data_IF_669504087239
#
_entry.id   IF_669504087239
#
_cell.length_a   1.000
_cell.length_b   1.000
_cell.length_c   1.000
_cell.angle_alpha   90.00
_cell.angle_beta   90.00
_cell.angle_gamma   90.00
#
_symmetry.space_group_name_H-M   'P 1'
#
loop_
_entity.id
_entity.type
_entity.pdbx_description
1 polymer ?
#
# COMPACT_ATOMS: atom_id res chain seq x y z
N UNK A 1 -23.86 -12.39 48.07
CA UNK A 1 -24.42 -10.52 48.20
C UNK A 1 -23.11 -10.35 47.67
N UNK A 2 -22.32 -10.27 47.02
CA UNK A 2 -21.35 -9.13 46.21
C UNK A 2 -21.57 -9.03 45.16
N UNK A 3 -22.62 -9.65 44.43
CA UNK A 3 -23.46 -9.55 42.86
C UNK A 3 -24.17 -8.48 43.26
N UNK A 4 -24.94 -8.31 44.11
CA UNK A 4 -25.95 -7.71 44.44
C UNK A 4 -25.26 -6.36 44.47
N UNK A 5 -25.00 -6.20 45.58
CA UNK A 5 -23.90 -4.88 45.52
C UNK A 5 -23.18 -3.91 44.27
N UNK A 6 -22.33 -5.04 43.67
CA UNK A 6 -21.72 -4.78 42.35
C UNK A 6 -22.98 -3.85 41.34
N UNK A 7 -24.03 -4.94 41.49
CA UNK A 7 -24.87 -4.60 40.50
C UNK A 7 -25.72 -2.88 40.87
N UNK A 8 -25.91 -3.02 42.57
CA UNK A 8 -26.05 -1.44 42.65
C UNK A 8 -25.43 -0.55 42.58
N UNK A 9 -23.74 -1.12 42.84
CA UNK A 9 -23.01 0.29 42.52
C UNK A 9 -22.76 0.84 40.79
N UNK A 10 -23.01 0.02 40.36
CA UNK A 10 -23.22 -0.30 38.80
C UNK A 10 -24.17 0.56 38.24
N UNK A 11 -25.00 0.58 38.79
CA UNK A 11 -26.44 1.54 38.77
C UNK A 11 -26.40 2.65 39.27
N UNK A 12 -25.65 2.91 39.97
CA UNK A 12 -25.49 4.24 40.65
C UNK A 12 -24.28 4.92 39.82
N UNK A 13 -23.48 4.37 39.37
CA UNK A 13 -22.60 4.69 38.37
C UNK A 13 -23.31 5.71 37.25
N UNK A 14 -23.80 4.36 36.03
CA UNK A 14 -24.31 4.73 35.84
C UNK A 14 -25.39 6.14 35.46
N UNK A 15 -26.30 6.32 36.76
CA UNK A 15 -26.85 7.24 37.01
C UNK A 15 -28.76 6.31 37.18
N UNK A 16 -28.57 5.32 36.55
CA UNK A 16 -30.00 4.98 36.56
C UNK A 16 -30.70 4.88 37.84
N UNK A 17 -29.99 4.85 38.81
CA UNK A 17 -30.36 5.53 40.45
C UNK A 17 -29.74 6.45 41.23
N UNK A 18 -30.11 7.19 42.43
CA UNK A 18 -29.61 7.61 43.14
C UNK A 18 -29.39 6.64 44.48
N UNK A 19 -28.73 6.97 45.54
CA UNK A 19 -29.04 6.82 47.28
C UNK A 19 -28.92 8.14 47.42
N UNK A 20 -29.99 7.84 48.68
CA UNK A 20 -30.51 8.32 49.53
C UNK A 20 -30.08 8.24 50.96
N UNK A 21 -29.36 8.79 51.91
CA UNK A 21 -28.63 8.28 53.40
C UNK A 21 -29.99 8.01 54.33
N UNK A 22 -29.78 6.95 54.90
CA UNK A 22 -31.39 6.14 55.40
C UNK A 22 -32.44 6.39 55.41
N UNK A 23 -32.47 6.52 53.61
CA UNK A 23 -33.43 6.31 52.99
C UNK A 23 -34.02 5.20 51.84
N UNK A 24 -32.66 5.11 51.24
CA UNK A 24 -32.31 4.10 50.43
C UNK A 24 -32.13 4.21 48.88
N UNK A 25 -32.27 3.93 47.85
CA UNK A 25 -31.81 3.62 46.20
C UNK A 25 -33.50 4.26 45.89
N UNK A 26 -33.04 5.07 45.00
CA UNK A 26 -34.25 5.89 44.42
C UNK A 26 -33.83 5.93 43.09
N UNK A 27 -34.80 5.61 41.81
CA UNK A 27 -34.98 5.39 40.61
C UNK A 27 -34.71 6.80 39.88
N UNK A 28 -33.58 7.22 39.33
CA UNK A 28 -33.75 8.20 38.18
C UNK A 28 -34.78 8.63 37.34
N UNK A 29 -35.51 9.77 36.90
CA UNK A 29 -35.88 9.63 36.01
C UNK A 29 -34.78 10.49 34.85
N UNK A 30 -35.07 9.64 34.03
CA UNK A 30 -34.34 9.65 32.79
C UNK A 30 -35.07 10.57 31.79
N UNK A 31 -34.62 11.58 31.18
CA UNK A 31 -35.79 12.38 29.87
C UNK A 31 -35.09 11.53 28.78
N UNK A 32 -35.44 10.72 28.39
CA UNK A 32 -35.61 9.66 26.72
C UNK A 32 -35.88 10.83 26.30
N UNK A 33 -35.41 11.78 25.97
CA UNK A 33 -35.88 12.40 24.40
C UNK A 33 -35.92 11.31 23.08
N UNK A 34 -37.10 11.15 23.11
CA UNK A 34 -37.66 9.47 21.97
C UNK A 34 -37.15 10.55 20.57
N UNK A 35 -35.85 10.46 20.52
CA UNK A 35 -35.38 11.07 18.70
C UNK A 35 -35.90 9.34 18.10
N UNK A 36 -37.09 10.15 17.25
CA UNK A 36 -37.37 8.32 16.19
C UNK A 36 -36.20 8.03 15.84
N UNK A 37 -35.87 6.63 15.91
CA UNK A 37 -34.60 6.15 15.12
C UNK A 37 -35.04 6.52 13.96
N UNK A 38 -33.53 7.22 13.26
CA UNK A 38 -32.87 7.84 12.11
C UNK A 38 -33.81 6.37 11.16
N UNK A 39 -35.10 6.39 10.21
CA UNK A 39 -35.00 5.16 9.11
C UNK A 39 -33.36 5.28 8.87
N UNK A 40 -32.88 4.12 8.85
CA UNK A 40 -31.48 3.94 7.92
C UNK A 40 -31.99 3.04 6.67
N UNK A 41 -32.06 4.58 6.13
CA UNK A 41 -31.96 4.13 4.33
C UNK A 41 -31.30 3.05 4.08
N UNK A 42 -31.13 1.89 4.08
CA UNK A 42 -30.46 0.85 3.63
C UNK A 42 -29.75 1.22 1.70
N UNK A 43 -28.52 2.05 2.41
CA UNK A 43 -27.70 2.04 1.21
C UNK A 43 -27.16 0.77 0.86
N UNK A 44 -27.88 -0.60 1.05
CA UNK A 44 -27.03 -1.61 0.12
C UNK A 44 -27.28 -1.47 -1.53
N UNK A 45 -25.91 -1.17 -2.26
CA UNK A 45 -25.64 -0.94 -3.48
C UNK A 45 -25.86 -2.61 -3.76
N UNK A 46 -26.74 -3.20 -4.09
CA UNK A 46 -26.50 -4.65 -4.78
C UNK A 46 -25.84 -4.41 -5.75
N UNK A 47 -24.41 -5.03 -5.98
CA UNK A 47 -23.27 -4.84 -6.83
C UNK A 47 -24.48 -6.38 -7.61
N UNK A 48 -25.21 -5.91 -8.97
CA UNK A 48 -25.43 -6.83 -9.52
C UNK A 48 -24.20 -7.94 -10.29
N UNK A 49 -23.95 -8.64 -9.78
CA UNK A 49 -22.66 -9.76 -10.97
C UNK A 49 -23.52 -9.73 -12.03
N UNK A 50 -22.78 -9.05 -13.05
CA UNK A 50 -23.07 -9.71 -14.37
C UNK A 50 -22.30 -10.45 -14.55
N UNK A 51 -23.10 -11.32 -15.22
CA UNK A 51 -22.41 -12.67 -16.01
C UNK A 51 -21.75 -12.34 -17.42
N UNK A 52 -20.42 -12.12 -17.66
CA UNK A 52 -19.61 -11.64 -18.77
C UNK A 52 -19.24 -12.81 -19.66
N UNK A 53 -18.88 -13.20 -20.67
CA UNK A 53 -18.15 -14.28 -21.36
C UNK A 53 -16.85 -13.93 -21.12
N UNK A 54 -16.14 -12.78 -21.10
CA UNK A 54 -15.13 -12.67 -20.04
C UNK A 54 -14.92 -11.22 -19.67
N UNK A 55 -14.46 -11.43 -18.46
CA UNK A 55 -14.32 -9.92 -17.65
C UNK A 55 -12.91 -9.47 -17.78
N UNK A 56 -12.81 -8.56 -18.79
CA UNK A 56 -11.31 -7.82 -19.12
C UNK A 56 -10.91 -7.15 -17.59
N UNK A 57 -12.44 -6.38 -17.56
CA UNK A 57 -12.13 -5.22 -16.34
C UNK A 57 -11.65 -5.83 -14.82
N UNK A 58 -11.67 -7.14 -14.64
CA UNK A 58 -11.07 -7.41 -12.95
C UNK A 58 -9.66 -8.02 -13.17
N UNK A 59 -8.96 -7.34 -12.17
CA UNK A 59 -7.46 -8.15 -11.75
C UNK A 59 -7.73 -9.77 -11.53
N UNK A 60 -8.60 -10.12 -12.39
CA UNK A 60 -9.05 -11.81 -11.99
C UNK A 60 -7.89 -12.81 -11.79
N UNK A 61 -7.27 -13.87 -11.22
CA UNK A 61 -6.59 -13.62 -11.18
C UNK A 61 -7.05 -16.06 -11.40
N UNK A 62 -6.03 -16.84 -12.25
CA UNK A 62 -6.88 -18.25 -12.53
C UNK A 62 -6.72 -18.53 -11.20
N UNK A 63 -8.23 -18.47 -9.97
CA UNK A 63 -7.48 -19.63 -8.35
C UNK A 63 -7.33 -20.93 -8.33
N UNK A 64 -7.75 -21.28 -9.74
CA UNK A 64 -7.00 -22.93 -9.58
C UNK A 64 -5.66 -22.97 -9.31
N UNK A 65 -4.35 -22.01 -9.91
CA UNK A 65 -3.37 -21.69 -9.82
C UNK A 65 -2.76 -21.12 -8.41
N UNK A 66 -3.67 -20.64 -7.18
CA UNK A 66 -2.95 -20.33 -6.08
C UNK A 66 -2.31 -21.76 -5.70
N UNK A 67 -1.13 -21.86 -5.05
CA UNK A 67 -0.60 -23.08 -4.39
C UNK A 67 -1.14 -23.22 -2.90
N UNK A 68 -2.63 -23.65 -2.71
CA UNK A 68 -3.47 -23.89 -1.45
C UNK A 68 -2.58 -24.58 -0.45
N UNK A 69 -2.20 -25.75 -0.82
CA UNK A 69 -1.65 -26.88 0.18
C UNK A 69 -0.37 -26.55 0.39
N UNK A 70 0.73 -25.66 -0.22
CA UNK A 70 1.99 -24.71 -0.05
C UNK A 70 1.57 -23.68 0.90
N UNK A 71 0.82 -22.38 0.82
CA UNK A 71 0.32 -21.93 1.63
C UNK A 71 0.00 -22.17 3.01
N UNK A 72 -1.19 -23.47 2.93
CA UNK A 72 -1.15 -23.90 4.31
C UNK A 72 -0.37 -24.30 5.19
N UNK A 73 0.48 -25.26 4.59
CA UNK A 73 1.63 -25.60 5.04
C UNK A 73 2.35 -24.22 5.68
N UNK A 74 2.53 -23.43 4.97
CA UNK A 74 3.52 -22.27 5.47
C UNK A 74 3.14 -21.78 6.33
N UNK A 75 1.29 -21.16 6.09
CA UNK A 75 0.96 -20.89 7.77
C UNK A 75 0.91 -21.47 9.17
N UNK A 76 0.27 -23.11 8.82
CA UNK A 76 0.82 -23.75 10.06
C UNK A 76 2.25 -23.82 10.42
N UNK A 77 2.97 -23.61 10.00
CA UNK A 77 4.35 -24.01 10.62
C UNK A 77 4.71 -22.19 10.88
N UNK A 78 4.08 -21.17 10.54
CA UNK A 78 4.45 -19.49 10.94
C UNK A 78 3.88 -19.72 12.39
N UNK A 79 2.79 -20.22 12.66
CA UNK A 79 1.85 -20.52 13.99
C UNK A 79 2.84 -20.94 15.26
N UNK A 80 3.83 -21.91 14.52
CA UNK A 80 4.07 -22.84 15.28
C UNK A 80 5.53 -22.24 15.43
N UNK A 81 6.33 -21.76 14.32
CA UNK A 81 7.88 -21.50 14.95
C UNK A 81 7.82 -20.03 15.40
N UNK A 82 6.99 -19.03 15.18
CA UNK A 82 6.66 -17.90 15.75
C UNK A 82 5.96 -17.20 16.73
N UNK A 83 5.15 -18.11 17.51
CA UNK A 83 4.12 -18.27 18.35
C UNK A 83 3.91 -16.77 19.28
N UNK A 84 5.00 -15.79 20.18
CA UNK A 84 4.74 -14.75 20.77
C UNK A 84 5.40 -14.04 19.80
N UNK A 85 6.34 -13.62 18.79
CA UNK A 85 6.44 -12.74 17.66
C UNK A 85 5.00 -12.16 16.96
N UNK A 86 4.29 -13.63 16.75
CA UNK A 86 2.93 -13.13 15.81
C UNK A 86 2.42 -12.29 17.02
N UNK A 87 2.31 -11.95 18.71
CA UNK A 87 1.21 -11.33 19.20
C UNK A 87 2.29 -9.69 19.28
N UNK A 88 3.48 -9.81 19.13
CA UNK A 88 4.32 -8.36 19.34
C UNK A 88 3.29 -7.01 18.19
N UNK A 89 3.42 -6.14 18.42
CA UNK A 89 3.24 -5.04 16.89
C UNK A 89 4.06 -5.01 16.62
N UNK A 90 4.17 -4.86 15.10
CA UNK A 90 4.64 -5.43 13.84
C UNK A 90 5.30 -3.77 13.51
N UNK A 91 6.81 -4.07 13.07
CA UNK A 91 6.92 -2.34 13.02
C UNK A 91 6.66 -1.57 11.78
N UNK A 92 6.62 -0.10 12.06
CA UNK A 92 6.04 0.62 10.71
C UNK A 92 6.44 0.69 9.24
N UNK A 93 7.62 -0.13 9.10
CA UNK A 93 8.45 -0.52 8.20
C UNK A 93 7.73 -2.03 7.54
N UNK A 94 6.89 -2.63 8.19
CA UNK A 94 6.88 -4.24 8.44
C UNK A 94 8.18 -5.04 9.46
N UNK A 95 7.44 -6.24 8.88
CA UNK A 95 8.05 -7.27 9.75
C UNK A 95 10.26 -7.35 9.17
N UNK A 96 10.78 -7.41 9.69
CA UNK A 96 12.40 -7.20 9.30
C UNK A 96 12.61 -8.70 8.04
N UNK A 97 12.04 -9.94 8.83
CA UNK A 97 12.00 -11.46 7.87
C UNK A 97 11.28 -10.91 6.65
N UNK A 98 10.41 -10.66 6.59
CA UNK A 98 9.77 -10.48 5.23
C UNK A 98 10.38 -9.08 4.09
N UNK A 99 11.50 -7.96 4.96
CA UNK A 99 11.72 -6.81 3.93
C UNK A 99 13.13 -7.68 3.71
N UNK A 100 13.86 -8.27 4.66
CA UNK A 100 14.84 -9.30 3.84
C UNK A 100 14.75 -10.45 2.59
N UNK A 101 13.26 -10.81 2.77
CA UNK A 101 13.36 -12.15 2.05
C UNK A 101 13.35 -11.46 0.64
N UNK A 102 12.29 -9.76 0.62
CA UNK A 102 12.00 -9.24 -0.09
C UNK A 102 13.01 -8.45 -1.15
N UNK A 103 14.36 -7.99 0.00
CA UNK A 103 15.51 -7.54 -0.88
C UNK A 103 16.18 -8.56 -1.50
N UNK A 104 16.16 -9.77 -0.76
CA UNK A 104 16.54 -11.16 -1.81
C UNK A 104 15.83 -11.32 -2.91
N UNK A 105 14.56 -11.28 -2.77
CA UNK A 105 14.16 -11.31 -4.21
C UNK A 105 14.30 -10.53 -5.36
N UNK A 106 14.25 -9.52 -5.13
CA UNK A 106 14.71 -8.07 -5.70
C UNK A 106 16.01 -8.30 -6.75
N UNK A 107 16.66 -9.08 -5.45
CA UNK A 107 18.37 -9.05 -6.41
C UNK A 107 18.64 -10.10 -7.16
N UNK A 108 17.71 -11.12 -7.07
CA UNK A 108 17.74 -12.42 -8.03
C UNK A 108 16.72 -12.12 -8.78
N UNK A 109 15.80 -11.25 -9.37
CA UNK A 109 14.72 -11.34 -10.13
C UNK A 109 15.02 -10.15 -11.13
N UNK A 110 15.39 -9.02 -10.35
CA UNK A 110 15.55 -7.77 -10.83
C UNK A 110 17.03 -7.32 -10.63
N UNK A 111 18.07 -7.22 -10.30
CA UNK A 111 19.43 -7.08 -9.81
C UNK A 111 19.54 -6.25 -8.96
N UNK A 112 18.37 -5.60 -8.29
CA UNK A 112 18.39 -4.27 -7.07
C UNK A 112 18.95 -4.83 -6.03
N UNK A 113 20.21 -4.13 -5.70
CA UNK A 113 20.92 -4.27 -4.02
C UNK A 113 20.35 -3.17 -3.21
N UNK A 114 19.30 -3.55 -2.78
CA UNK A 114 18.54 -3.01 -2.08
C UNK A 114 18.75 -3.08 -0.54
N UNK A 115 19.11 -2.18 0.59
CA UNK A 115 18.81 -2.64 2.17
C UNK A 115 17.61 -2.71 2.31
N UNK A 116 17.21 -3.92 3.40
CA UNK A 116 15.92 -3.93 3.94
C UNK A 116 15.23 -2.89 4.71
N UNK A 117 16.62 -2.22 4.89
CA UNK A 117 15.67 -0.95 6.60
C UNK A 117 14.86 0.45 5.39
N UNK A 118 15.48 0.31 3.72
CA UNK A 118 14.71 1.12 2.67
C UNK A 118 13.37 0.82 2.05
N UNK A 119 13.09 -0.79 2.92
CA UNK A 119 11.86 -1.58 2.33
C UNK A 119 10.44 -0.97 3.43
N UNK A 120 9.16 -0.52 2.84
CA UNK A 120 8.45 -0.16 3.51
C UNK A 120 6.96 -1.03 2.97
N UNK A 121 6.98 -1.81 4.04
CA UNK A 121 5.94 -3.06 3.63
C UNK A 121 4.67 -2.28 3.82
N UNK A 122 3.35 -2.61 2.91
CA UNK A 122 1.95 -1.89 3.27
C UNK A 122 0.61 -2.32 2.86
N UNK A 123 -0.16 -2.33 2.83
CA UNK A 123 -1.65 -3.42 2.49
C UNK A 123 -2.31 -2.72 1.06
N UNK A 124 -1.02 -3.06 0.05
CA UNK A 124 -1.39 -3.08 -1.68
C UNK A 124 -0.94 -1.34 -1.79
N UNK A 125 -0.90 -1.15 -2.88
CA UNK A 125 -0.14 0.03 -3.81
C UNK A 125 -1.35 1.41 -3.20
N UNK A 126 -2.19 1.49 -2.94
CA UNK A 126 -3.15 2.44 -2.57
C UNK A 126 -2.54 2.70 -1.23
N UNK A 127 -2.20 2.17 -0.34
CA UNK A 127 -1.57 2.44 0.71
C UNK A 127 -0.33 3.30 0.98
N UNK A 128 0.41 2.42 0.13
CA UNK A 128 1.80 2.76 -0.29
C UNK A 128 1.97 4.35 -1.33
N UNK A 129 0.89 3.87 -1.96
CA UNK A 129 0.50 5.81 -2.39
C UNK A 129 0.38 6.88 -1.44
N UNK A 130 -0.74 6.18 -0.62
CA UNK A 130 -1.21 7.76 -0.08
C UNK A 130 -0.30 7.37 0.95
N UNK A 131 0.82 7.05 1.68
CA UNK A 131 2.03 7.23 2.08
C UNK A 131 2.83 8.11 1.40
N UNK A 132 3.67 7.69 0.55
CA UNK A 132 4.28 8.46 -0.77
C UNK A 132 3.80 10.10 -0.96
N UNK A 133 2.08 9.92 -0.91
CA UNK A 133 2.06 11.58 -1.48
C UNK A 133 2.06 12.12 0.29
N UNK A 134 1.74 12.11 1.08
CA UNK A 134 2.12 12.39 2.30
C UNK A 134 3.43 12.49 2.53
N UNK A 135 4.75 11.63 2.24
CA UNK A 135 6.19 11.83 2.40
C UNK A 135 6.79 12.99 1.26
N UNK A 136 6.56 12.89 0.38
CA UNK A 136 6.69 14.25 -0.51
C UNK A 136 6.10 15.32 -0.26
N UNK A 137 4.60 15.36 0.30
CA UNK A 137 4.25 16.52 0.69
C UNK A 137 3.78 17.48 -0.21
N UNK A 138 2.77 18.67 -0.44
CA UNK A 138 1.89 19.11 -0.72
C UNK A 138 2.70 19.89 -2.50
N UNK A 139 4.25 20.27 -1.71
CA UNK A 139 5.17 21.15 -3.15
C UNK A 139 5.28 20.23 -4.11
N UNK A 140 5.36 19.02 -4.19
CA UNK A 140 5.51 17.92 -5.13
C UNK A 140 4.75 17.87 -6.08
N UNK A 141 4.64 18.06 -7.68
CA UNK A 141 4.03 18.19 -9.29
C UNK A 141 4.28 16.83 -9.55
N UNK A 142 3.11 15.91 -9.73
CA UNK A 142 3.41 14.42 -10.41
C UNK A 142 2.92 15.04 -12.05
N UNK A 143 4.00 14.08 -12.81
CA UNK A 143 3.27 14.03 -14.26
C UNK A 143 3.01 12.46 -14.36
N UNK A 144 2.07 12.06 -14.99
CA UNK A 144 1.61 10.72 -14.91
C UNK A 144 1.20 10.84 -16.71
N UNK A 145 1.85 9.16 -17.13
CA UNK A 145 1.90 9.12 -18.41
C UNK A 145 0.56 8.99 -18.98
N UNK A 146 0.12 9.66 -20.18
CA UNK A 146 -0.94 9.81 -20.91
C UNK A 146 -0.75 9.21 -22.15
N UNK A 147 -1.69 8.11 -22.56
CA UNK A 147 -2.79 7.59 -21.56
C UNK A 147 -2.11 7.01 -20.49
N UNK A 148 -2.52 6.54 -19.45
CA UNK A 148 -2.10 5.62 -18.42
C UNK A 148 -3.41 5.42 -17.36
N UNK A 149 -2.96 4.74 -16.65
CA UNK A 149 -3.39 3.95 -15.63
C UNK A 149 -4.47 5.13 -14.33
N UNK A 150 -5.45 5.35 -15.35
CA UNK A 150 -6.54 6.03 -14.02
C UNK A 150 -6.72 6.17 -12.72
N UNK A 151 -6.52 5.35 -12.14
CA UNK A 151 -6.65 5.23 -10.98
C UNK A 151 -5.24 5.68 -10.15
N UNK A 152 -4.76 6.32 -10.45
CA UNK A 152 -3.40 6.66 -10.16
C UNK A 152 -3.68 8.42 -10.07
N UNK A 153 -4.27 8.94 -10.92
CA UNK A 153 -4.95 10.39 -11.11
C UNK A 153 -6.12 10.62 -9.74
N UNK A 154 -6.96 9.23 -9.47
CA UNK A 154 -7.70 9.71 -8.65
C UNK A 154 -7.02 9.48 -7.58
N UNK A 155 -6.32 8.72 -7.13
CA UNK A 155 -5.41 8.47 -5.79
C UNK A 155 -4.78 10.10 -5.86
N UNK A 156 -4.28 11.00 -6.78
CA UNK A 156 -3.78 12.31 -6.50
C UNK A 156 -4.73 12.97 -6.20
N UNK A 157 -5.99 13.27 -7.11
CA UNK A 157 -7.14 13.88 -6.44
C UNK A 157 -7.50 13.79 -5.18
N UNK A 158 -7.37 12.50 -4.23
CA UNK A 158 -7.89 12.45 -3.30
C UNK A 158 -6.39 12.60 -1.95
N UNK A 159 -5.58 12.20 -2.96
CA UNK A 159 -4.24 12.98 -2.03
C UNK A 159 -4.14 14.35 -2.14
N UNK A 160 -4.74 14.94 -2.70
CA UNK A 160 -4.62 16.74 -2.35
C UNK A 160 -3.65 16.93 -3.02
N UNK A 161 -2.86 16.34 -3.95
CA UNK A 161 -1.49 16.81 -4.78
C UNK A 161 -1.50 17.23 -5.99
N UNK A 162 -0.84 18.01 -6.81
CA UNK A 162 -0.57 18.72 -7.64
C UNK A 162 -0.27 17.95 -8.79
N UNK A 163 -0.85 17.43 -9.87
CA UNK A 163 -0.61 16.51 -10.90
C UNK A 163 -0.90 17.06 -12.16
N UNK A 164 -0.07 16.46 -13.36
CA UNK A 164 -0.81 16.84 -14.55
C UNK A 164 -0.17 15.75 -15.66
N UNK A 165 -1.07 15.48 -16.79
CA UNK A 165 -0.30 14.47 -18.03
C UNK A 165 0.68 14.58 -18.65
N UNK A 166 1.73 14.02 -18.83
CA UNK A 166 2.63 14.04 -19.43
C UNK A 166 2.53 13.01 -20.58
N UNK A 167 2.59 13.36 -21.84
CA UNK A 167 2.31 12.53 -23.08
C UNK A 167 3.24 11.31 -23.37
N UNK A 168 3.13 10.41 -23.95
CA UNK A 168 4.24 9.33 -23.97
C UNK A 168 4.45 9.13 -25.57
N UNK A 169 5.70 8.51 -25.73
CA UNK A 169 5.59 8.17 -27.79
C UNK A 169 6.24 6.52 -27.57
N UNK A 170 6.55 6.69 -28.86
CA UNK A 170 6.84 4.67 -28.75
C UNK A 170 7.96 4.50 -28.16
N UNK A 171 8.65 5.25 -27.35
CA UNK A 171 9.95 4.90 -25.85
C UNK A 171 9.18 5.19 -24.48
N UNK A 172 7.92 5.77 -24.45
CA UNK A 172 7.38 5.76 -23.35
C UNK A 172 7.38 7.72 -22.69
N UNK A 173 7.63 8.16 -21.49
CA UNK A 173 7.04 9.42 -21.25
C UNK A 173 8.42 10.20 -21.85
N UNK A 174 7.40 11.48 -22.11
CA UNK A 174 7.97 12.66 -23.37
C UNK A 174 9.21 13.41 -21.44
N UNK A 175 10.27 13.26 -21.92
CA UNK A 175 11.31 13.79 -20.88
C UNK A 175 10.84 15.51 -20.68
N UNK A 176 10.89 16.01 -22.00
CA UNK A 176 10.96 17.42 -22.06
C UNK A 176 9.59 18.18 -21.53
N UNK A 177 8.22 17.45 -21.79
CA UNK A 177 7.15 17.74 -21.11
C UNK A 177 7.49 18.18 -19.65
N UNK A 178 8.26 17.15 -18.83
CA UNK A 178 8.50 17.22 -17.25
C UNK A 178 8.91 18.65 -16.73
N UNK A 179 10.26 19.31 -17.58
CA UNK A 179 10.34 20.91 -16.93
C UNK A 179 9.37 22.14 -17.25
N UNK A 180 8.71 21.79 -18.76
CA UNK A 180 7.75 22.87 -19.40
C UNK A 180 6.22 23.02 -18.78
N UNK A 181 6.13 21.87 -18.08
CA UNK A 181 4.82 21.49 -17.12
C UNK A 181 5.23 21.63 -15.47
N UNK A 182 6.75 22.24 -14.87
CA UNK A 182 7.40 21.94 -13.52
C UNK A 182 6.77 21.01 -12.81
N UNK A 183 7.12 19.72 -13.67
CA UNK A 183 6.76 17.90 -12.91
C UNK A 183 8.17 18.04 -12.16
N UNK A 184 8.22 17.63 -10.41
CA UNK A 184 8.82 17.13 -9.67
C UNK A 184 9.14 15.60 -9.43
N UNK A 185 7.86 14.95 -9.55
CA UNK A 185 7.81 13.70 -9.66
C UNK A 185 7.10 13.10 -10.82
N UNK A 186 8.11 12.22 -11.53
CA UNK A 186 7.72 11.49 -12.76
C UNK A 186 7.28 9.98 -12.40
N UNK A 187 6.01 10.19 -12.64
CA UNK A 187 4.98 8.18 -12.52
C UNK A 187 5.44 7.34 -13.51
N UNK A 188 6.04 6.46 -13.74
CA UNK A 188 6.24 5.64 -14.75
C UNK A 188 5.92 4.27 -14.54
N UNK A 189 5.14 3.31 -15.58
CA UNK A 189 5.33 1.93 -15.42
C UNK A 189 6.31 1.35 -16.75
N UNK A 190 7.66 1.15 -16.67
CA UNK A 190 8.69 1.26 -17.85
C UNK A 190 8.60 -0.43 -18.10
N UNK A 191 8.46 -1.07 -17.42
CA UNK A 191 8.50 -2.79 -17.70
C UNK A 191 7.24 -3.06 -18.73
N UNK A 192 6.07 -2.83 -18.30
CA UNK A 192 4.53 -3.04 -19.19
C UNK A 192 3.68 -1.87 -18.78
N UNK A 193 4.29 -0.85 -19.60
CA UNK A 193 3.17 0.68 -19.53
C UNK A 193 1.35 -0.12 -19.71
N UNK A 194 0.55 0.28 -19.16
CA UNK A 194 -0.60 0.19 -18.97
C UNK A 194 -1.14 1.37 -19.44
N UNK A 195 -1.99 1.27 -20.63
CA UNK A 195 -3.21 0.24 -21.20
C UNK A 195 -2.32 -0.46 -22.09
N UNK A 196 -1.09 0.31 -23.33
CA UNK A 196 -0.40 -0.17 -24.26
C UNK A 196 0.63 -0.77 -24.30
N UNK A 197 1.51 -1.66 -23.01
CA UNK A 197 1.76 -2.86 -23.48
C UNK A 197 3.38 -2.47 -23.63
N UNK A 198 3.52 -0.71 -23.92
CA UNK A 198 4.58 -0.45 -24.20
C UNK A 198 6.16 -1.03 -23.24
N UNK A 199 6.90 -1.59 -23.65
CA UNK A 199 8.70 -1.46 -23.00
C UNK A 199 9.57 -0.61 -22.79
N UNK A 200 9.61 0.32 -21.99
CA UNK A 200 10.62 1.88 -21.98
C UNK A 200 11.65 0.96 -22.41
N UNK A 201 12.73 1.62 -23.32
CA UNK A 201 14.05 1.12 -23.87
C UNK A 201 14.85 2.20 -23.15
N UNK A 202 16.24 1.08 -22.47
CA UNK A 202 17.18 2.03 -21.76
C UNK A 202 17.65 3.46 -22.35
N UNK A 203 17.33 3.77 -23.24
CA UNK A 203 17.56 5.51 -23.82
C UNK A 203 16.92 5.98 -22.71
N UNK A 204 15.37 5.88 -23.38
CA UNK A 204 14.40 6.91 -22.21
C UNK A 204 14.79 6.34 -20.24
N UNK A 205 15.13 5.48 -20.22
CA UNK A 205 14.98 5.15 -18.43
C UNK A 205 16.52 6.36 -18.37
N UNK A 206 17.37 6.41 -18.84
CA UNK A 206 18.34 7.15 -19.22
C UNK A 206 18.10 8.43 -18.85
N UNK A 207 17.34 9.05 -19.64
CA UNK A 207 16.88 10.34 -20.36
C UNK A 207 16.09 10.89 -18.56
N UNK A 208 15.30 9.99 -18.47
CA UNK A 208 14.29 10.25 -16.71
C UNK A 208 15.71 10.55 -15.50
N UNK A 209 15.95 9.19 -15.24
CA UNK A 209 17.46 9.30 -14.37
C UNK A 209 18.07 10.74 -14.27
N UNK A 210 18.58 10.72 -16.21
CA UNK A 210 19.61 12.52 -15.96
C UNK A 210 18.83 13.43 -15.24
N UNK A 211 17.45 13.15 -16.08
CA UNK A 211 16.51 14.53 -15.36
C UNK A 211 16.08 14.59 -14.15
N UNK A 212 16.04 13.49 -13.29
CA UNK A 212 15.74 13.47 -11.67
C UNK A 212 17.15 13.99 -11.10
N UNK A 213 18.16 13.53 -11.38
CA UNK A 213 19.31 13.90 -10.69
C UNK A 213 20.04 15.47 -11.05
N UNK A 214 19.61 16.04 -12.06
CA UNK A 214 19.25 17.78 -12.15
C UNK A 214 19.25 18.26 -10.82
N UNK A 215 18.05 18.37 -10.29
CA UNK A 215 17.41 18.91 -9.10
C UNK A 215 17.19 17.88 -8.07
N UNK A 216 17.60 18.01 -7.10
CA UNK A 216 17.53 17.53 -5.54
C UNK A 216 16.12 17.17 -4.98
N UNK A 217 14.77 17.88 -5.07
CA UNK A 217 13.60 17.69 -5.19
C UNK A 217 12.80 16.60 -6.08
N UNK A 218 13.84 16.49 -7.02
CA UNK A 218 12.76 15.39 -8.37
C UNK A 218 13.17 13.68 -7.70
N UNK A 219 12.02 13.40 -8.43
CA UNK A 219 11.88 11.95 -8.47
C UNK A 219 11.16 11.08 -9.45
N UNK A 220 11.47 9.80 -9.07
CA UNK A 220 10.97 8.89 -10.59
C UNK A 220 10.22 8.15 -9.78
N UNK A 221 8.80 7.94 -9.54
CA UNK A 221 7.73 6.69 -9.14
C UNK A 221 8.13 5.73 -10.09
N UNK A 222 8.31 4.25 -10.11
CA UNK A 222 8.50 3.31 -10.80
C UNK A 222 7.73 2.13 -10.17
N UNK A 223 6.48 2.06 -10.80
CA UNK A 223 5.64 1.29 -10.49
C UNK A 223 5.55 0.34 -11.25
N UNK A 224 6.13 -0.82 -10.98
CA UNK A 224 6.27 -2.40 -11.04
C UNK A 224 5.41 -3.22 -10.71
N UNK A 225 4.45 -3.67 -11.12
CA UNK A 225 2.94 -4.38 -10.34
C UNK A 225 2.90 -5.81 -11.08
N UNK A 226 3.85 -5.98 -11.80
CA UNK A 226 3.69 -6.98 -12.52
C UNK A 226 5.02 -7.99 -13.21
N UNK A 227 6.50 -7.33 -12.60
CA UNK A 227 7.73 -7.60 -12.76
C UNK A 227 8.01 -9.66 -13.07
N UNK A 228 7.45 -9.70 -12.30
CA UNK A 228 7.67 -11.77 -12.35
C UNK A 228 7.06 -12.43 -13.41
N UNK A 229 5.92 -11.79 -14.26
CA UNK A 229 5.39 -12.28 -15.44
C UNK A 229 6.23 -11.90 -16.40
N UNK A 230 7.23 -13.35 -16.79
CA UNK A 230 8.11 -12.85 -18.08
C UNK A 230 7.46 -13.42 -19.32
N UNK A 231 7.50 -12.57 -20.41
CA UNK A 231 6.27 -13.06 -21.59
C UNK A 231 7.64 -14.09 -22.35
N UNK A 232 8.83 -13.09 -22.75
CA UNK A 232 9.93 -13.15 -23.36
C UNK A 232 11.41 -12.76 -22.82
N UNK A 233 12.31 -13.16 -22.74
CA UNK A 233 13.70 -13.04 -23.29
C UNK A 233 14.19 -13.12 -21.62
N UNK A 234 15.38 -12.03 -21.30
CA UNK A 234 15.85 -12.25 -19.91
C UNK A 234 15.01 -10.93 -19.32
N UNK A 235 15.18 -10.78 -17.50
CA UNK A 235 14.43 -9.63 -17.04
C UNK A 235 15.11 -8.57 -17.40
N UNK A 236 13.91 -7.34 -17.56
CA UNK A 236 15.21 -6.10 -17.81
C UNK A 236 14.89 -5.43 -16.73
N UNK A 237 16.35 -4.97 -16.49
CA UNK A 237 16.71 -4.03 -15.18
C UNK A 237 15.85 -2.95 -14.77
N UNK A 238 15.12 -2.86 -13.48
CA UNK A 238 14.13 -1.97 -13.37
C UNK A 238 15.25 -0.63 -13.28
N UNK A 239 14.85 0.40 -13.55
CA UNK A 239 15.22 2.00 -13.23
C UNK A 239 16.06 2.37 -11.67
N UNK A 240 15.29 1.04 -10.49
CA UNK A 240 16.27 1.60 -9.63
C UNK A 240 17.65 0.98 -9.40
N UNK A 241 17.78 -0.28 -10.16
CA UNK A 241 18.37 -1.12 -10.26
C UNK A 241 19.91 -0.22 -11.03
N UNK A 242 19.45 0.80 -12.11
CA UNK A 242 20.64 1.57 -13.12
C UNK A 242 20.77 3.02 -12.17
N UNK A 243 19.89 3.11 -11.00
CA UNK A 243 20.14 4.99 -10.45
C UNK A 243 21.30 4.88 -9.69
N UNK A 244 21.84 5.49 -9.64
CA UNK A 244 23.41 5.92 -8.95
C UNK A 244 23.30 7.03 -8.24
N UNK A 245 21.89 8.17 -8.60
CA UNK A 245 21.77 9.04 -7.54
C UNK A 245 20.61 8.93 -6.35
N UNK A 246 20.24 8.29 -6.16
CA UNK A 246 19.45 7.78 -5.18
C UNK A 246 17.78 8.43 -5.65
N UNK A 247 17.17 8.86 -7.14
CA UNK A 247 16.24 9.31 -6.99
C UNK A 247 15.04 8.38 -7.46
N UNK A 248 15.22 7.50 -7.45
CA UNK A 248 13.86 6.22 -7.92
C UNK A 248 13.46 5.73 -6.91
N UNK A 249 11.82 6.01 -6.59
CA UNK A 249 11.04 4.93 -5.28
C UNK A 249 10.66 3.97 -6.00
N UNK A 250 10.97 2.47 -5.75
CA UNK A 250 10.08 1.15 -6.32
C UNK A 250 9.37 1.23 -5.77
N UNK A 251 7.66 0.70 -6.49
CA UNK A 251 6.64 0.57 -5.62
C UNK A 251 6.21 -0.95 -6.34
N UNK A 252 6.43 -2.15 -5.84
CA UNK A 252 5.63 -3.59 -5.88
C UNK A 252 4.59 -3.83 -5.22
N UNK A 253 3.98 -4.74 -5.72
CA UNK A 253 2.63 -5.79 -4.97
C UNK A 253 2.69 -6.65 -5.62
N UNK A 254 2.60 -7.72 -4.01
CA UNK A 254 2.35 -9.58 -4.87
C UNK A 254 0.93 -9.79 -5.41
N UNK A 255 -0.04 -8.89 -4.95
CA UNK A 255 -1.84 -8.82 -5.39
C UNK A 255 -1.52 -9.49 -6.63
N UNK A 256 -0.67 -9.08 -7.85
CA UNK A 256 -1.01 -9.76 -8.95
C UNK A 256 0.08 -10.76 -8.90
N UNK A 257 1.02 -11.26 -8.67
CA UNK A 257 1.41 -12.45 -8.76
C UNK A 257 1.28 -13.86 -8.02
N UNK A 258 0.45 -13.43 -7.18
CA UNK A 258 -0.17 -14.13 -5.79
C UNK A 258 -1.80 -14.43 -5.79
N UNK A 259 -2.42 -13.50 -4.81
CA UNK A 259 -3.89 -13.07 -5.15
C UNK A 259 -3.87 -12.09 -4.54
N UNK A 260 -5.24 -11.04 -5.10
CA UNK A 260 -5.35 -9.60 -4.90
C UNK A 260 -5.67 -9.89 -3.45
N UNK A 261 -6.51 -10.87 -2.84
CA UNK A 261 -6.73 -11.25 -1.41
C UNK A 261 -5.93 -11.06 -0.21
N UNK A 262 -4.71 -11.29 -0.74
CA UNK A 262 -3.32 -10.53 0.22
C UNK A 262 -2.85 -9.58 0.86
N UNK A 263 -3.38 -9.01 -0.18
CA UNK A 263 -2.87 -6.91 -0.20
C UNK A 263 -1.69 -6.99 0.47
N UNK A 264 -0.54 -7.63 0.20
CA UNK A 264 0.76 -7.13 0.62
C UNK A 264 1.58 -6.41 -0.56
N UNK A 265 1.82 -5.63 -0.43
CA UNK A 265 2.98 -4.46 -1.13
C UNK A 265 3.75 -3.91 -0.47
N UNK A 266 4.63 -3.26 -1.05
CA UNK A 266 5.95 -2.99 -0.89
C UNK A 266 6.70 -1.75 -1.82
N UNK A 267 7.29 -0.98 -1.14
CA UNK A 267 7.55 0.28 -1.90
C UNK A 267 9.35 0.46 -1.02
N UNK A 268 9.97 0.75 -1.97
CA UNK A 268 11.82 0.90 -1.69
C UNK A 268 12.00 2.53 -1.44
N UNK A 269 12.27 3.17 -0.83
CA UNK A 269 12.85 4.44 -0.90
C UNK A 269 14.13 4.53 -0.75
N UNK A 270 14.80 5.88 -1.54
CA UNK A 270 15.97 6.51 -1.19
C UNK A 270 16.14 6.72 -0.16
N UNK A 271 17.50 6.86 0.32
CA UNK A 271 17.73 7.18 1.89
C UNK A 271 17.25 8.07 2.45
N UNK A 272 16.98 9.09 1.66
CA UNK A 272 16.94 10.78 1.84
C UNK A 272 15.44 10.46 2.36
N UNK A 273 15.10 9.95 1.55
CA UNK A 273 13.53 10.22 1.48
C UNK A 273 12.96 8.97 2.83
N UNK A 274 13.72 7.52 3.01
CA UNK A 274 13.82 6.87 4.38
C UNK A 274 14.00 7.31 5.71
N UNK A 275 15.27 8.06 5.86
CA UNK A 275 15.61 8.96 6.99
C UNK A 275 14.19 10.16 6.98
N UNK A 276 13.47 10.60 5.89
CA UNK A 276 12.38 11.94 6.06
C UNK A 276 11.18 10.81 6.53
N UNK A 277 11.05 9.62 6.31
CA UNK A 277 10.12 8.99 6.81
C UNK A 277 10.56 8.69 8.02
N UNK A 278 11.51 8.09 8.47
CA UNK A 278 11.14 7.59 9.94
C UNK A 278 11.34 8.80 10.97
N UNK A 279 11.56 9.97 10.37
CA UNK A 279 11.78 11.31 11.36
C UNK A 279 10.02 11.93 11.51
N UNK A 280 9.63 11.94 10.54
CA UNK A 280 8.21 12.03 10.33
C UNK A 280 6.96 11.29 10.22
N UNK A 281 6.96 9.90 9.88
CA UNK A 281 6.11 8.65 9.82
C UNK A 281 6.16 7.54 10.57
N UNK A 282 7.28 7.45 11.28
CA UNK A 282 7.76 6.30 12.56
C UNK A 282 6.37 6.19 13.28
N UNK A 283 5.14 6.71 13.51
CA UNK A 283 4.87 6.38 14.30
C UNK A 283 2.99 5.50 13.98
N UNK A 284 3.15 5.88 12.71
CA UNK A 284 2.22 4.78 11.68
C UNK A 284 2.15 3.48 11.85
N UNK A 285 1.55 2.40 12.41
CA UNK A 285 1.46 1.12 12.33
C UNK A 285 1.64 0.65 10.95
N UNK A 286 2.35 0.08 10.62
CA UNK A 286 2.10 -1.48 9.55
C UNK A 286 0.64 -1.85 9.37
N UNK A 287 0.16 -1.57 7.87
CA UNK A 287 -1.22 -2.04 7.99
C UNK A 287 -1.21 -3.57 7.52
N UNK A 288 -0.40 -4.06 7.43
CA UNK A 288 0.09 -5.83 6.93
C UNK A 288 -0.09 -6.38 8.46
N UNK A 289 -0.93 -7.64 8.36
CA UNK A 289 -0.64 -8.93 9.56
C UNK A 289 0.36 -9.44 10.03
N UNK A 290 0.93 -9.34 10.95
CA UNK A 290 2.32 -10.40 11.23
C UNK A 290 2.62 -11.46 10.93
N UNK A 291 1.21 -12.05 10.88
CA UNK A 291 0.61 -13.63 10.23
C UNK A 291 1.28 -13.95 8.84
N UNK A 292 0.88 -12.85 7.97
CA UNK A 292 0.77 -12.91 6.75
C UNK A 292 2.05 -12.43 6.12
N UNK A 293 2.66 -11.64 6.67
CA UNK A 293 4.26 -11.13 6.79
C UNK A 293 5.04 -12.38 6.79
N UNK A 294 5.46 -13.65 8.40
CA UNK A 294 5.84 -14.03 8.43
C UNK A 294 5.68 -15.23 7.56
N UNK A 295 4.46 -15.74 6.90
CA UNK A 295 4.13 -16.77 6.05
C UNK A 295 4.98 -16.03 4.69
N UNK A 296 4.71 -15.18 3.82
CA UNK A 296 4.91 -14.08 2.91
C UNK A 296 6.33 -14.25 3.06
N UNK A 297 7.44 -13.72 3.83
CA UNK A 297 8.81 -14.19 3.98
C UNK A 297 9.34 -15.37 3.91
N UNK A 298 8.61 -16.65 4.48
CA UNK A 298 8.74 -18.37 4.09
C UNK A 298 8.35 -18.83 2.89
N UNK A 299 7.45 -18.02 2.12
CA UNK A 299 7.16 -18.18 0.67
C UNK A 299 7.96 -17.85 -0.41
N UNK A 300 8.81 -16.30 -0.28
CA UNK A 300 9.84 -15.83 -1.42
C UNK A 300 10.96 -16.87 -0.99
#
# INVERSE_FOLDING_TARGET
MKTVENTYEQLLLEGYIRSEEKRGYFVNRLEVKSASAPAYASFVTRFREEEYLADLTANNIQYDKFPFATWAKIMRQTLTDYDTSLLKTVPFNGVEKLRVAIAEHLYRYRGMHVSPDHIIVGAGTEYLYSRLLQLLGKNAKFGVENPGYRKITKLYDVGGVTWDYVDIDGQGMKVEQLDQKGITVAHVSPEHHFPIGLVMPVGRRQELLSWAAEEPERYIVEDDFDCEFRMVGKPIPSMQSMDRNHRVIYINTFSKTMVPSLRIGYMVLPEKLMERYISTMNFYSCTVSGFEQYAMAAFL
#
